data_IF_267596548405
#
_entry.id   IF_267596548405
#
_cell.length_a   1.000
_cell.length_b   1.000
_cell.length_c   1.000
_cell.angle_alpha   90.00
_cell.angle_beta   90.00
_cell.angle_gamma   90.00
#
_symmetry.space_group_name_H-M   'P 1'
#
loop_
_entity.id
_entity.type
_entity.pdbx_description
1 polymer ?
#
# COMPACT_ATOMS: atom_id res chain seq x y z
N UNK A 1 24.61 -6.77 -25.50
CA UNK A 1 24.82 -7.76 -25.89
C UNK A 1 23.14 -8.78 -25.80
N UNK A 2 22.92 -9.59 -26.66
CA UNK A 2 21.69 -10.13 -26.79
C UNK A 2 21.41 -10.94 -25.36
N UNK A 3 21.92 -11.54 -24.99
CA UNK A 3 21.68 -12.33 -23.72
C UNK A 3 21.41 -11.00 -22.34
N UNK A 4 21.62 -10.03 -22.77
CA UNK A 4 21.29 -8.96 -21.43
C UNK A 4 19.74 -8.64 -22.07
N UNK A 5 19.71 -8.52 -23.45
CA UNK A 5 18.48 -8.05 -23.43
C UNK A 5 17.28 -9.07 -22.64
N UNK A 6 17.13 -10.44 -23.26
CA UNK A 6 16.45 -11.76 -23.44
C UNK A 6 15.87 -11.40 -21.52
N UNK A 7 17.11 -11.76 -20.94
CA UNK A 7 16.95 -11.29 -19.26
C UNK A 7 15.70 -10.36 -18.81
N UNK A 8 15.96 -9.56 -19.01
CA UNK A 8 15.35 -8.13 -18.73
C UNK A 8 13.84 -8.17 -19.05
N UNK A 9 14.03 -8.36 -20.76
CA UNK A 9 12.70 -8.94 -21.03
C UNK A 9 11.43 -9.87 -20.12
N UNK A 10 12.53 -11.16 -20.00
CA UNK A 10 11.84 -11.77 -18.87
C UNK A 10 11.47 -11.33 -17.22
N UNK A 11 12.60 -10.33 -16.91
CA UNK A 11 12.22 -9.91 -15.51
C UNK A 11 10.93 -8.94 -15.96
N UNK A 12 11.02 -8.10 -16.80
CA UNK A 12 9.88 -7.49 -17.11
C UNK A 12 8.44 -8.33 -17.12
N UNK A 13 8.44 -9.22 -17.85
CA UNK A 13 6.85 -10.27 -18.31
C UNK A 13 6.85 -10.81 -16.99
N UNK A 14 7.96 -11.41 -15.93
CA UNK A 14 7.06 -11.67 -14.82
C UNK A 14 6.87 -10.92 -13.50
N UNK A 15 7.31 -9.75 -13.42
CA UNK A 15 6.58 -8.17 -12.58
C UNK A 15 5.34 -8.11 -13.21
N UNK A 16 4.97 -8.16 -14.26
CA UNK A 16 3.67 -7.56 -14.92
C UNK A 16 2.63 -8.92 -14.89
N UNK A 17 3.23 -9.94 -14.95
CA UNK A 17 2.27 -11.36 -14.51
C UNK A 17 2.35 -11.26 -12.72
N UNK A 18 2.72 -10.69 -12.16
CA UNK A 18 3.14 -10.58 -10.90
C UNK A 18 1.99 -9.50 -10.16
N UNK A 19 2.12 -8.14 -11.13
CA UNK A 19 1.29 -6.93 -10.58
C UNK A 19 -0.38 -7.96 -11.19
N UNK A 20 -0.41 -8.24 -12.19
CA UNK A 20 -1.93 -8.60 -12.34
C UNK A 20 -2.32 -9.39 -11.53
N UNK A 21 -1.45 -10.84 -10.96
CA UNK A 21 -2.23 -11.59 -10.00
C UNK A 21 -2.38 -10.85 -8.55
N UNK A 22 -1.65 -9.75 -8.45
CA UNK A 22 -2.27 -8.64 -7.20
C UNK A 22 -3.20 -8.22 -7.17
N UNK A 23 -3.82 -7.74 -8.40
CA UNK A 23 -4.59 -6.70 -8.88
C UNK A 23 -6.17 -7.89 -8.69
N UNK A 24 -5.60 -8.66 -9.56
CA UNK A 24 -6.92 -9.97 -9.40
C UNK A 24 -7.28 -10.88 -8.25
N UNK A 25 -6.32 -10.51 -7.15
CA UNK A 25 -6.19 -10.97 -5.87
C UNK A 25 -6.94 -10.05 -4.47
N UNK A 26 -6.94 -8.77 -5.24
CA UNK A 26 -7.68 -7.73 -4.73
C UNK A 26 -8.95 -7.48 -4.74
N UNK A 27 -9.30 -7.48 -6.04
CA UNK A 27 -10.72 -8.10 -6.82
C UNK A 27 -11.44 -9.27 -6.08
N UNK A 28 -10.91 -9.89 -5.87
CA UNK A 28 -11.60 -11.20 -5.70
C UNK A 28 -11.61 -11.65 -4.23
N UNK A 29 -10.72 -10.70 -3.44
CA UNK A 29 -11.36 -10.73 -2.11
C UNK A 29 -12.13 -9.69 -1.68
N UNK A 30 -12.17 -8.61 -2.49
CA UNK A 30 -13.24 -7.44 -2.53
C UNK A 30 -14.51 -8.00 -2.70
N UNK A 31 -14.74 -9.11 -3.94
CA UNK A 31 -15.64 -9.92 -4.11
C UNK A 31 -16.51 -10.81 -3.33
N UNK A 32 -15.25 -11.83 -2.10
CA UNK A 32 -15.38 -12.17 -1.16
C UNK A 32 -16.38 -11.71 -0.24
N UNK A 33 -15.65 -10.21 0.36
CA UNK A 33 -16.25 -9.17 1.19
C UNK A 33 -18.01 -9.06 1.06
N UNK A 34 -17.97 -8.74 -0.19
CA UNK A 34 -19.06 -8.36 -0.86
C UNK A 34 -20.48 -9.32 -0.67
N UNK A 35 -20.01 -11.08 -0.90
CA UNK A 35 -20.42 -11.65 -1.22
C UNK A 35 -20.89 -11.72 0.64
N UNK A 36 -20.46 -12.21 1.48
CA UNK A 36 -19.83 -12.29 3.23
C UNK A 36 -21.16 -11.24 3.60
N UNK A 37 -20.83 -10.20 3.37
CA UNK A 37 -21.59 -9.25 3.99
C UNK A 37 -23.36 -9.42 3.69
N UNK A 38 -23.49 -9.41 1.95
CA UNK A 38 -24.81 -9.66 1.45
C UNK A 38 -25.41 -11.20 2.58
N UNK A 39 -25.00 -11.74 2.62
CA UNK A 39 -24.92 -13.47 3.21
C UNK A 39 -25.45 -12.76 5.11
N UNK A 40 -24.94 -12.08 5.62
CA UNK A 40 -25.15 -11.55 6.36
C UNK A 40 -26.49 -10.59 6.68
N UNK A 41 -26.31 -10.02 5.66
CA UNK A 41 -27.71 -9.14 6.04
C UNK A 41 -28.74 -9.97 5.67
N UNK A 42 -29.12 -10.83 4.76
CA UNK A 42 -30.33 -11.99 4.62
C UNK A 42 -30.59 -12.17 6.11
N UNK A 43 -29.21 -13.36 6.87
CA UNK A 43 -29.75 -13.86 7.68
C UNK A 43 -30.18 -12.96 8.72
N UNK A 44 -29.89 -11.49 8.89
CA UNK A 44 -30.19 -10.46 9.83
C UNK A 44 -31.55 -9.91 9.48
N UNK A 45 -31.97 -9.90 8.32
CA UNK A 45 -33.21 -9.44 7.61
C UNK A 45 -34.18 -10.72 8.33
N UNK A 46 -33.80 -12.05 7.46
CA UNK A 46 -34.79 -12.95 8.26
C UNK A 46 -35.10 -12.65 10.28
N UNK A 47 -33.92 -12.78 10.72
CA UNK A 47 -33.98 -12.89 11.83
C UNK A 47 -34.88 -11.39 12.55
N UNK A 48 -34.85 -10.27 12.09
CA UNK A 48 -36.26 -9.35 12.22
C UNK A 48 -37.36 -9.51 11.53
N UNK A 49 -37.18 -10.54 10.75
CA UNK A 49 -39.13 -10.72 10.68
C UNK A 49 -39.16 -11.98 11.62
N UNK A 50 -38.22 -12.54 11.98
CA UNK A 50 -39.12 -13.62 13.45
C UNK A 50 -38.67 -12.71 14.50
N UNK A 51 -37.97 -11.53 15.01
CA UNK A 51 -38.49 -11.20 15.91
C UNK A 51 -39.65 -10.57 16.32
N UNK A 52 -40.28 -9.75 14.69
CA UNK A 52 -41.58 -9.52 14.15
C UNK A 52 -42.60 -10.29 15.05
N UNK A 53 -42.70 -11.42 14.55
CA UNK A 53 -43.39 -12.88 14.42
C UNK A 53 -43.78 -12.67 16.50
N UNK A 54 -42.55 -13.05 17.10
CA UNK A 54 -42.22 -13.22 18.49
C UNK A 54 -42.83 -11.55 19.21
N UNK A 55 -42.57 -10.87 18.53
CA UNK A 55 -43.19 -9.63 19.10
C UNK A 55 -44.92 -9.65 18.52
N UNK A 56 -45.01 -10.11 18.03
CA UNK A 56 -46.68 -10.47 17.84
C UNK A 56 -47.45 -11.37 18.61
N UNK A 57 -46.69 -12.26 19.01
CA UNK A 57 -46.74 -13.60 19.66
C UNK A 57 -47.23 -12.64 21.02
N UNK A 58 -46.03 -12.23 21.76
CA UNK A 58 -45.88 -11.96 23.17
C UNK A 58 -47.10 -10.47 23.08
N UNK A 59 -47.48 -9.67 22.12
CA UNK A 59 -48.89 -8.97 22.42
C UNK A 59 -50.15 -9.57 22.21
N UNK A 60 -50.29 -10.74 22.37
CA UNK A 60 -51.76 -11.69 21.93
C UNK A 60 -51.64 -12.00 23.08
N UNK A 61 -50.39 -13.17 23.53
CA UNK A 61 -50.32 -13.77 24.55
C UNK A 61 -50.97 -12.51 25.95
N UNK A 62 -50.36 -11.81 26.17
CA UNK A 62 -50.49 -10.55 26.87
C UNK A 62 -51.63 -10.32 26.97
N UNK A 63 -52.71 -10.07 25.51
CA UNK A 63 -54.15 -9.93 26.00
C UNK A 63 -54.97 -10.59 26.55
N UNK A 64 -54.39 -12.09 26.13
CA UNK A 64 -55.11 -13.21 26.60
C UNK A 64 -54.96 -13.35 27.86
N UNK A 65 -53.76 -12.69 29.04
CA UNK A 65 -53.76 -13.09 30.36
C UNK A 65 -54.44 -12.07 30.58
N UNK A 66 -54.39 -10.79 30.14
CA UNK A 66 -55.63 -9.64 30.82
C UNK A 66 -57.02 -10.21 31.17
N UNK A 67 -57.43 -10.71 30.10
CA UNK A 67 -58.54 -11.31 30.09
C UNK A 67 -59.05 -12.43 30.75
N UNK A 68 -58.12 -13.35 31.44
CA UNK A 68 -57.65 -14.78 32.29
C UNK A 68 -57.66 -13.66 33.70
N UNK A 69 -57.04 -13.03 33.36
CA UNK A 69 -57.09 -12.04 35.07
C UNK A 69 -58.10 -11.27 35.22
N UNK A 70 -59.42 -10.86 34.40
CA UNK A 70 -60.51 -9.87 34.72
C UNK A 70 -61.26 -11.42 35.08
N UNK A 71 -61.59 -12.05 33.77
CA UNK A 71 -62.22 -13.59 34.23
C UNK A 71 -62.28 -14.21 35.66
N UNK A 72 -60.87 -14.44 36.39
CA UNK A 72 -60.44 -14.63 37.17
C UNK A 72 -61.17 -13.74 38.58
N UNK A 73 -60.97 -12.33 38.18
CA UNK A 73 -61.41 -11.51 39.14
C UNK A 73 -63.00 -11.79 39.35
N UNK A 74 -63.43 -12.02 38.00
CA UNK A 74 -65.07 -12.09 37.81
C UNK A 74 -65.85 -13.07 38.75
N UNK A 75 -65.02 -14.23 38.78
CA UNK A 75 -65.32 -16.20 39.53
C UNK A 75 -64.97 -15.79 40.65
N UNK A 76 -63.70 -14.82 41.26
CA UNK A 76 -63.70 -14.87 42.97
C UNK A 76 -64.80 -13.44 43.52
N UNK A 77 -65.71 -12.84 42.60
CA UNK A 77 -66.86 -11.76 43.09
C UNK A 77 -68.05 -12.80 43.21
N UNK A 78 -67.82 -13.99 42.31
CA UNK A 78 -69.19 -14.53 42.02
C UNK A 78 -68.89 -15.50 43.63
N UNK A 79 -67.95 -15.88 43.61
CA UNK A 79 -67.51 -16.94 44.91
C UNK A 79 -67.73 -16.34 46.11
N UNK A 80 -67.51 -15.37 46.16
CA UNK A 80 -68.44 -14.46 47.49
C UNK A 80 -69.39 -14.38 47.78
N UNK A 81 -70.12 -14.72 46.48
CA UNK A 81 -71.65 -13.98 46.34
C UNK A 81 -72.18 -15.80 46.56
N UNK A 82 -71.68 -16.79 46.61
CA UNK A 82 -71.80 -18.13 46.95
C UNK A 82 -72.36 -18.54 45.62
N UNK A 83 -72.24 -18.08 44.38
CA UNK A 83 -72.71 -18.58 43.17
C UNK A 83 -72.10 -19.91 42.26
N UNK A 84 -70.77 -20.05 42.34
CA UNK A 84 -69.68 -20.45 42.47
C UNK A 84 -68.98 -21.25 43.26
N UNK A 85 -68.14 -22.38 43.20
CA UNK A 85 -67.28 -23.66 43.80
C UNK A 85 -65.57 -22.67 44.04
N UNK A 86 -65.41 -23.03 44.97
CA UNK A 86 -63.85 -22.68 45.48
C UNK A 86 -62.85 -23.80 44.11
N UNK A 87 -63.11 -24.30 43.76
CA UNK A 87 -62.76 -25.58 43.07
C UNK A 87 -62.84 -24.63 41.37
N UNK A 88 -64.13 -24.07 41.15
CA UNK A 88 -64.34 -23.47 39.76
C UNK A 88 -63.10 -22.26 39.74
N UNK A 89 -63.22 -21.20 41.04
CA UNK A 89 -62.22 -20.40 41.03
C UNK A 89 -60.40 -20.75 40.79
N UNK A 90 -60.22 -22.09 41.55
CA UNK A 90 -58.94 -22.89 41.32
C UNK A 90 -58.47 -23.23 39.85
N UNK A 91 -59.47 -23.55 39.02
CA UNK A 91 -59.46 -23.79 37.97
C UNK A 91 -58.82 -22.30 36.92
N UNK A 92 -59.50 -20.94 37.27
CA UNK A 92 -59.52 -20.17 36.65
C UNK A 92 -57.88 -19.43 37.25
N UNK A 93 -57.39 -19.85 38.44
CA UNK A 93 -56.03 -19.70 38.63
C UNK A 93 -54.92 -20.24 38.29
N UNK A 94 -55.13 -21.79 38.00
CA UNK A 94 -54.21 -22.37 37.15
C UNK A 94 -53.77 -22.01 35.87
N UNK A 95 -54.98 -22.02 34.99
CA UNK A 95 -55.48 -21.05 33.09
C UNK A 95 -54.84 -20.36 33.59
N UNK A 96 -54.70 -18.80 34.56
CA UNK A 96 -53.64 -17.79 34.29
C UNK A 96 -52.39 -18.21 34.60
N UNK A 97 -52.06 -19.21 35.50
CA UNK A 97 -51.10 -19.44 35.70
C UNK A 97 -50.10 -19.93 34.59
N UNK A 98 -50.87 -20.61 33.98
CA UNK A 98 -50.18 -21.60 32.49
C UNK A 98 -50.03 -20.25 31.44
N UNK A 99 -51.00 -19.20 31.26
CA UNK A 99 -50.63 -18.52 30.36
C UNK A 99 -49.23 -17.31 30.63
N UNK A 100 -49.42 -17.57 32.20
CA UNK A 100 -48.13 -16.43 32.26
C UNK A 100 -46.79 -17.15 32.72
N UNK A 101 -46.77 -18.97 32.50
CA UNK A 101 -45.58 -19.28 32.59
C UNK A 101 -44.90 -19.38 30.91
N UNK A 102 -46.10 -19.84 29.63
CA UNK A 102 -45.76 -19.38 28.11
C UNK A 102 -45.29 -18.02 28.24
N UNK A 103 -45.46 -17.01 28.84
CA UNK A 103 -44.74 -15.64 28.64
C UNK A 103 -43.68 -15.32 29.12
N UNK A 104 -43.01 -16.56 30.49
CA UNK A 104 -42.36 -16.77 30.92
C UNK A 104 -40.80 -17.35 29.67
N UNK A 105 -41.84 -18.45 29.02
CA UNK A 105 -40.97 -19.05 27.92
C UNK A 105 -40.56 -18.23 26.92
N UNK A 106 -41.98 -17.33 26.18
CA UNK A 106 -41.91 -16.63 25.12
C UNK A 106 -40.43 -15.66 25.51
N UNK A 107 -40.31 -14.64 26.74
CA UNK A 107 -39.32 -13.63 27.15
C UNK A 107 -38.27 -14.39 26.70
N UNK A 108 -37.84 -15.53 27.70
CA UNK A 108 -36.74 -16.89 27.27
C UNK A 108 -35.93 -16.52 25.55
N UNK A 109 -37.23 -17.18 24.89
CA UNK A 109 -37.21 -17.06 23.33
C UNK A 109 -36.81 -16.11 22.82
N UNK A 110 -37.08 -15.09 22.98
CA UNK A 110 -36.87 -13.45 22.50
C UNK A 110 -36.09 -12.91 23.09
N UNK A 111 -35.04 -13.25 24.37
CA UNK A 111 -33.93 -13.31 24.62
C UNK A 111 -32.39 -13.92 24.47
N UNK A 112 -32.77 -14.80 23.73
CA UNK A 112 -31.81 -15.98 22.82
C UNK A 112 -31.78 -15.41 21.74
N UNK A 113 -33.14 -14.89 20.54
CA UNK A 113 -32.39 -14.65 19.62
C UNK A 113 -32.07 -13.25 19.28
N UNK A 114 -32.51 -11.88 20.27
CA UNK A 114 -31.54 -10.67 20.81
C UNK A 114 -30.20 -11.01 21.11
N UNK A 115 -29.78 -11.88 21.16
CA UNK A 115 -28.53 -12.35 21.42
C UNK A 115 -27.78 -12.43 20.16
N UNK A 116 -28.87 -13.64 19.32
CA UNK A 116 -28.23 -13.90 18.18
C UNK A 116 -27.99 -13.11 16.99
N UNK A 117 -28.92 -11.91 16.76
CA UNK A 117 -28.87 -10.77 16.32
C UNK A 117 -27.97 -9.40 16.47
N UNK A 118 -27.43 -9.35 18.18
CA UNK A 118 -26.95 -9.03 18.12
C UNK A 118 -25.01 -9.50 17.83
N UNK A 119 -25.01 -11.08 17.81
CA UNK A 119 -23.65 -11.17 17.41
C UNK A 119 -23.52 -11.36 15.94
N UNK A 120 -24.83 -11.63 15.41
CA UNK A 120 -24.83 -11.66 13.69
C UNK A 120 -24.20 -9.91 13.27
N UNK A 121 -24.57 -8.85 13.84
CA UNK A 121 -24.20 -7.48 13.85
C UNK A 121 -23.16 -7.08 14.15
N UNK A 122 -22.36 -7.87 15.21
CA UNK A 122 -20.91 -7.76 15.76
C UNK A 122 -20.07 -8.36 14.90
N UNK A 123 -20.84 -9.61 14.13
CA UNK A 123 -19.58 -10.21 12.83
C UNK A 123 -19.66 -9.14 11.38
N UNK A 124 -20.88 -8.85 11.17
CA UNK A 124 -20.80 -7.46 10.36
C UNK A 124 -19.92 -6.65 10.22
N UNK A 125 -20.00 -6.25 11.51
CA UNK A 125 -19.25 -4.53 11.83
C UNK A 125 -17.63 -4.62 11.95
N UNK A 126 -17.59 -6.43 12.12
CA UNK A 126 -15.59 -7.10 12.20
C UNK A 126 -15.03 -7.43 11.09
N UNK A 127 -16.02 -7.90 9.80
CA UNK A 127 -15.50 -8.67 8.96
C UNK A 127 -15.32 -7.48 7.99
N UNK A 128 -15.44 -6.44 7.77
CA UNK A 128 -14.37 -5.31 6.85
C UNK A 128 -13.65 -4.81 7.23
N UNK A 129 -12.94 -4.86 8.92
CA UNK A 129 -12.03 -4.69 9.19
C UNK A 129 -10.94 -5.71 9.14
N UNK A 130 -11.12 -7.24 9.16
CA UNK A 130 -10.55 -8.25 8.77
C UNK A 130 -10.31 -8.06 7.32
N UNK A 131 -11.28 -7.50 6.43
CA UNK A 131 -10.68 -8.01 5.05
C UNK A 131 -9.79 -6.80 4.97
N UNK A 132 -10.14 -5.56 5.32
CA UNK A 132 -9.18 -4.26 5.47
C UNK A 132 -7.81 -4.78 5.33
N UNK A 133 -7.39 -5.34 6.86
CA UNK A 133 -6.02 -5.90 6.93
C UNK A 133 -5.77 -6.49 5.66
N UNK A 134 -6.42 -7.60 5.24
CA UNK A 134 -5.78 -8.37 3.83
C UNK A 134 -5.70 -7.58 2.54
N UNK A 135 -6.20 -6.65 2.13
CA UNK A 135 -6.13 -5.91 1.37
C UNK A 135 -5.09 -4.75 1.50
N UNK A 136 -4.79 -4.10 2.52
CA UNK A 136 -3.69 -3.48 2.99
C UNK A 136 -2.40 -4.30 2.72
N UNK A 137 -2.20 -5.61 3.36
CA UNK A 137 -1.41 -6.28 2.86
C UNK A 137 -0.89 -6.07 0.84
N UNK A 138 -2.26 -6.65 0.01
CA UNK A 138 -2.13 -6.41 -0.93
C UNK A 138 -1.47 -5.29 -1.79
N UNK A 139 -2.22 -4.23 -1.45
CA UNK A 139 -1.85 -3.02 -1.67
C UNK A 139 0.08 -2.66 -1.08
N UNK A 140 0.28 -3.07 -0.52
CA UNK A 140 1.84 -3.24 0.26
C UNK A 140 2.86 -3.61 -0.76
N UNK A 141 2.45 -4.97 -1.16
CA UNK A 141 3.24 -5.75 -2.09
C UNK A 141 2.68 -5.12 -3.57
N UNK A 142 1.51 -4.28 -3.53
CA UNK A 142 1.61 -3.98 -5.08
C UNK A 142 2.88 -2.49 -5.03
N UNK A 143 2.50 -1.50 -3.75
CA UNK A 143 3.37 -0.90 -4.28
C UNK A 143 5.02 -1.30 -4.19
N UNK A 144 5.55 -2.41 -3.45
CA UNK A 144 7.07 -2.96 -3.83
C UNK A 144 6.94 -3.02 -5.31
N UNK A 145 6.11 -3.72 -5.28
CA UNK A 145 6.08 -4.26 -6.98
C UNK A 145 6.68 -2.95 -7.85
N UNK A 146 6.01 -1.93 -7.98
CA UNK A 146 6.02 -0.39 -8.41
C UNK A 146 7.41 -0.36 -8.32
N UNK A 147 7.82 -0.27 -7.20
CA UNK A 147 9.00 0.42 -6.69
C UNK A 147 10.51 -0.72 -7.55
N UNK A 148 10.40 -1.79 -7.44
CA UNK A 148 11.46 -3.22 -7.95
C UNK A 148 10.93 -2.55 -9.46
N UNK A 149 10.01 -2.28 -10.35
CA UNK A 149 9.73 -1.95 -11.76
C UNK A 149 10.40 -0.41 -12.09
N UNK A 150 10.27 0.41 -10.97
CA UNK A 150 10.99 1.81 -11.13
C UNK A 150 12.24 1.60 -11.69
N UNK A 151 13.09 0.90 -10.24
CA UNK A 151 14.18 0.82 -9.85
C UNK A 151 14.83 0.10 -11.62
N UNK A 152 14.53 -1.00 -11.81
CA UNK A 152 14.60 -2.16 -12.71
C UNK A 152 14.49 -0.92 -14.26
N UNK A 153 13.65 -0.15 -14.47
CA UNK A 153 13.83 1.01 -15.50
C UNK A 153 14.82 2.08 -15.70
N UNK A 154 15.21 2.64 -13.92
CA UNK A 154 16.19 3.42 -13.88
C UNK A 154 17.45 2.59 -14.24
N UNK A 155 17.88 1.37 -13.62
CA UNK A 155 18.91 0.40 -14.15
C UNK A 155 19.01 0.57 -16.00
N UNK A 156 18.28 0.84 -16.64
CA UNK A 156 17.81 0.43 -17.62
C UNK A 156 18.87 1.30 -18.78
N UNK A 157 18.58 2.93 -18.02
CA UNK A 157 19.06 3.66 -19.06
C UNK A 157 19.70 4.72 -18.18
N UNK A 158 21.53 4.99 -18.01
CA UNK A 158 21.83 5.82 -17.14
C UNK A 158 22.38 7.03 -18.26
N UNK A 159 21.80 8.22 -17.76
CA UNK A 159 22.20 9.69 -18.68
C UNK A 159 23.32 10.13 -18.02
N UNK A 160 24.58 9.65 -18.62
CA UNK A 160 25.94 10.68 -18.16
C UNK A 160 25.49 12.13 -18.84
N UNK A 161 25.32 13.33 -17.64
CA UNK A 161 25.73 14.54 -18.27
C UNK A 161 27.06 15.17 -18.18
N UNK A 162 27.54 15.93 -18.92
CA UNK A 162 28.60 16.51 -18.91
C UNK A 162 28.34 17.42 -17.14
N UNK A 163 29.81 17.43 -16.87
CA UNK A 163 29.82 18.20 -15.26
C UNK A 163 29.63 19.97 -15.94
N UNK A 164 30.29 20.26 -16.87
CA UNK A 164 30.49 21.62 -17.06
C UNK A 164 30.11 21.67 -18.70
N UNK A 165 29.98 23.22 -19.39
CA UNK A 165 29.87 23.80 -20.39
C UNK A 165 31.10 23.71 -20.90
N UNK A 166 31.40 22.93 -22.28
CA UNK A 166 32.71 22.98 -23.22
C UNK A 166 32.54 22.13 -24.15
N UNK A 167 33.66 21.61 -25.05
CA UNK A 167 33.76 21.02 -26.02
C UNK A 167 34.29 19.25 -25.94
N UNK A 168 33.69 18.66 -26.40
CA UNK A 168 33.78 16.92 -26.35
C UNK A 168 35.14 17.51 -27.43
N UNK A 169 35.98 16.59 -27.19
CA UNK A 169 37.25 16.46 -27.58
C UNK A 169 37.59 15.56 -28.03
N UNK A 170 37.24 14.15 -27.30
CA UNK A 170 36.71 12.87 -27.76
C UNK A 170 36.02 11.89 -27.42
N UNK A 171 35.37 11.09 -28.23
CA UNK A 171 34.49 9.99 -27.80
C UNK A 171 35.31 8.59 -27.70
N UNK A 172 35.40 8.32 -26.64
CA UNK A 172 36.49 7.07 -25.98
C UNK A 172 35.33 5.88 -26.22
N UNK A 173 34.20 6.22 -25.63
CA UNK A 173 33.38 4.78 -25.76
C UNK A 173 32.67 4.76 -27.20
N UNK A 174 32.61 3.38 -27.71
CA UNK A 174 32.04 2.72 -28.95
C UNK A 174 30.55 2.19 -28.20
N UNK A 175 29.61 1.93 -29.47
CA UNK A 175 28.46 1.36 -28.97
C UNK A 175 28.94 0.26 -28.43
N UNK A 176 27.97 -0.66 -27.82
CA UNK A 176 28.21 -2.13 -27.38
C UNK A 176 29.27 -2.29 -26.56
N UNK A 177 30.07 -1.60 -25.98
CA UNK A 177 30.87 -1.53 -25.18
C UNK A 177 31.00 -1.45 -23.48
N UNK A 178 31.05 -2.40 -23.00
CA UNK A 178 30.95 -2.61 -21.09
C UNK A 178 31.39 -1.53 -20.67
N UNK A 179 31.20 -0.50 -19.69
CA UNK A 179 31.26 0.82 -19.04
C UNK A 179 31.68 0.43 -17.90
N UNK A 180 32.51 1.03 -17.11
CA UNK A 180 32.46 0.96 -15.36
C UNK A 180 32.63 2.48 -15.32
N UNK A 181 32.15 2.99 -13.74
CA UNK A 181 32.90 3.72 -13.59
C UNK A 181 34.09 4.76 -13.13
N UNK A 182 34.77 3.67 -13.77
CA UNK A 182 36.34 4.83 -14.32
C UNK A 182 36.68 4.37 -15.58
N UNK A 183 36.22 3.95 -16.20
CA UNK A 183 36.30 4.26 -17.63
C UNK A 183 35.74 5.42 -18.22
N UNK A 184 36.75 6.43 -18.67
CA UNK A 184 36.04 7.19 -19.16
C UNK A 184 35.24 7.60 -20.65
N UNK A 185 34.21 8.01 -20.93
CA UNK A 185 33.39 7.36 -22.12
C UNK A 185 33.51 8.78 -22.89
N UNK A 186 33.90 9.98 -22.48
CA UNK A 186 34.54 11.15 -23.61
C UNK A 186 35.17 12.03 -22.69
N UNK A 187 36.20 13.22 -23.48
CA UNK A 187 37.37 13.88 -23.30
C UNK A 187 36.59 15.59 -23.18
N UNK A 188 36.29 15.98 -21.81
CA UNK A 188 36.09 17.22 -22.54
C UNK A 188 37.14 18.79 -22.17
N UNK A 189 36.82 19.60 -23.17
CA UNK A 189 37.43 20.60 -22.42
C UNK A 189 36.31 21.94 -22.53
N UNK A 190 36.78 22.66 -21.21
CA UNK A 190 35.72 23.33 -20.42
C UNK A 190 35.58 24.58 -21.28
N UNK A 191 35.15 25.40 -21.76
CA UNK A 191 34.77 26.78 -22.06
C UNK A 191 35.80 27.85 -21.53
N UNK A 192 36.43 28.14 -22.04
CA UNK A 192 37.43 29.15 -21.53
C UNK A 192 38.73 28.91 -20.77
N UNK A 193 38.92 27.40 -20.91
CA UNK A 193 40.23 26.76 -20.61
C UNK A 193 41.31 27.42 -21.14
N UNK A 194 42.40 28.02 -20.40
CA UNK A 194 43.36 28.82 -20.72
C UNK A 194 44.64 26.98 -20.77
N UNK A 195 45.00 27.25 -22.05
CA UNK A 195 46.00 26.22 -22.19
C UNK A 195 47.61 26.29 -21.11
N UNK A 196 47.63 25.26 -20.60
CA UNK A 196 48.97 25.05 -19.89
C UNK A 196 49.93 24.14 -20.76
N UNK A 197 51.30 24.32 -20.55
CA UNK A 197 52.19 23.74 -20.88
C UNK A 197 53.06 23.48 -19.66
N UNK A 198 53.13 21.85 -19.08
CA UNK A 198 53.76 21.38 -18.18
C UNK A 198 54.99 20.83 -18.76
N UNK A 199 56.06 21.25 -18.40
CA UNK A 199 57.73 21.41 -18.82
C UNK A 199 58.43 21.04 -17.93
N UNK A 200 59.64 19.83 -17.94
CA UNK A 200 59.76 19.12 -17.03
C UNK A 200 61.37 20.39 -17.42
N UNK A 201 62.07 20.83 -16.04
CA UNK A 201 63.50 21.33 -16.39
C UNK A 201 64.39 20.60 -15.83
N UNK A 202 65.40 20.61 -15.74
CA UNK A 202 66.63 19.69 -14.91
C UNK A 202 66.96 20.25 -14.30
N UNK A 203 67.46 20.04 -12.72
CA UNK A 203 67.29 20.76 -11.32
C UNK A 203 68.52 21.66 -11.55
N UNK A 204 69.53 22.00 -12.43
CA UNK A 204 70.17 22.62 -12.28
C UNK A 204 69.70 23.84 -12.99
N UNK A 205 68.91 23.98 -13.81
CA UNK A 205 67.97 25.33 -14.37
C UNK A 205 66.94 25.41 -13.61
N UNK A 206 66.43 25.00 -12.78
CA UNK A 206 65.40 25.14 -11.89
C UNK A 206 65.48 26.32 -10.74
N UNK A 207 66.73 26.54 -10.29
CA UNK A 207 67.54 27.69 -9.19
C UNK A 207 67.27 29.37 -10.15
N UNK A 208 67.09 29.29 -11.41
CA UNK A 208 66.75 30.19 -12.23
C UNK A 208 65.49 30.35 -13.04
N UNK A 209 64.64 29.67 -12.74
CA UNK A 209 62.78 29.81 -13.03
C UNK A 209 62.43 30.62 -11.85
N UNK A 210 61.81 31.52 -12.21
CA UNK A 210 60.43 32.34 -11.30
C UNK A 210 59.09 32.31 -12.26
N UNK A 211 58.39 32.64 -11.03
CA UNK A 211 56.87 32.59 -11.65
C UNK A 211 56.72 34.32 -12.58
N UNK A 212 55.85 34.17 -13.09
CA UNK A 212 55.55 35.51 -14.18
C UNK A 212 56.84 35.53 -15.04
N UNK A 213 57.50 35.04 -15.39
CA UNK A 213 59.01 34.84 -16.27
C UNK A 213 58.30 34.79 -17.76
N UNK A 214 58.54 35.75 -18.89
CA UNK A 214 58.56 35.07 -19.86
C UNK A 214 59.36 34.07 -20.22
N UNK A 215 58.40 33.35 -21.24
CA UNK A 215 58.97 31.93 -21.99
C UNK A 215 59.00 31.43 -23.46
N UNK A 216 59.39 31.07 -24.27
CA UNK A 216 59.82 30.91 -25.36
C UNK A 216 59.25 29.82 -25.37
N UNK A 217 58.22 29.21 -26.04
CA UNK A 217 57.90 28.07 -26.45
C UNK A 217 58.29 27.31 -27.87
N UNK A 218 58.89 26.74 -27.98
CA UNK A 218 59.49 25.88 -29.31
C UNK A 218 58.91 24.66 -29.41
N UNK A 219 57.74 24.28 -30.19
CA UNK A 219 56.71 22.91 -30.66
C UNK A 219 57.48 22.09 -31.84
N UNK A 220 57.80 20.70 -31.27
CA UNK A 220 58.47 20.00 -32.23
C UNK A 220 57.42 19.81 -33.62
N UNK A 221 56.49 19.72 -33.17
CA UNK A 221 55.32 19.66 -34.42
C UNK A 221 55.39 20.49 -35.14
N UNK A 222 55.62 21.98 -34.89
CA UNK A 222 55.69 23.15 -36.30
C UNK A 222 57.13 23.96 -35.79
N UNK A 223 58.03 23.27 -37.09
CA UNK A 223 59.25 24.36 -36.82
C UNK A 223 59.09 25.54 -36.82
N UNK A 224 60.10 26.28 -35.93
CA UNK A 224 59.90 27.79 -35.51
C UNK A 224 60.66 28.45 -36.74
N UNK A 225 61.17 28.24 -37.43
CA UNK A 225 61.80 28.67 -38.81
C UNK A 225 60.22 29.31 -39.67
N UNK A 226 59.86 28.39 -39.48
CA UNK A 226 58.11 28.79 -40.39
C UNK A 226 57.01 29.73 -39.04
N UNK A 227 57.30 29.04 -38.29
CA UNK A 227 56.21 29.37 -37.45
C UNK A 227 56.19 30.28 -36.52
N UNK A 228 57.85 30.42 -35.89
CA UNK A 228 58.62 30.97 -34.89
C UNK A 228 58.12 30.36 -33.37
N UNK A 229 58.58 31.05 -32.86
CA UNK A 229 58.45 30.80 -31.36
C UNK A 229 57.50 31.42 -30.49
N UNK A 230 56.17 30.55 -29.70
CA UNK A 230 55.06 31.32 -28.81
C UNK A 230 56.16 31.39 -27.76
N UNK A 231 55.29 32.74 -27.26
CA UNK A 231 55.42 33.43 -26.14
C UNK A 231 54.13 33.10 -25.16
N UNK A 232 55.42 32.23 -24.06
CA UNK A 232 54.49 32.14 -22.51
C UNK A 232 55.42 33.05 -21.27
N UNK A 233 54.39 32.17 -20.22
CA UNK A 233 54.72 32.49 -18.85
C UNK A 233 54.46 31.66 -18.57
N UNK A 234 55.75 31.58 -17.44
CA UNK A 234 55.65 30.85 -16.21
C UNK A 234 54.81 30.88 -14.93
N UNK A 235 53.52 30.16 -14.71
CA UNK A 235 52.27 30.49 -14.40
C UNK A 235 53.04 29.97 -12.14
N UNK A 236 53.91 29.01 -12.36
CA UNK A 236 54.12 27.75 -11.30
C UNK A 236 55.14 26.88 -11.74
N UNK A 237 56.05 27.46 -10.81
CA UNK A 237 57.24 26.65 -10.25
C UNK A 237 57.28 25.42 -9.67
N UNK A 238 56.74 24.30 -9.61
CA UNK A 238 57.33 23.35 -8.68
C UNK A 238 58.11 22.87 -8.57
N UNK A 239 58.74 22.71 -7.29
CA UNK A 239 60.46 22.15 -7.08
C UNK A 239 60.02 20.73 -6.16
N UNK A 240 58.64 20.25 -6.26
CA UNK A 240 58.67 18.64 -6.11
C UNK A 240 58.16 17.93 -7.20
N UNK A 241 58.67 16.45 -7.81
CA UNK A 241 58.16 15.91 -9.25
C UNK A 241 56.82 15.12 -8.89
#
# INVERSE_FOLDING_TARGET
>A
SAAGGDTQELVQRSLAVREKSLRDAGAQQQSLLQSQVASLERRLADMRREREALDSEAALLAQRIRLAEETKQRWESLRNENFVSSAQVQAKSDELLGLQSQRQSLERQRSVHEREVAALEAQRRELPLQHATRLGEIDRERTELVQQQAESEARRSLIVRAPQDGVVSGVLAQPGQSVTPSVALASLVPDGATLQAHLYAPSSAVGFLRAEQAVLLRYDAFPYQKYGAQRGRIEQVSLAP
#
